data_IF_118218354704
#
_entry.id   IF_118218354704
#
_cell.length_a   1.000
_cell.length_b   1.000
_cell.length_c   1.000
_cell.angle_alpha   90.00
_cell.angle_beta   90.00
_cell.angle_gamma   90.00
#
_symmetry.space_group_name_H-M   'P 1'
#
loop_
_entity.id
_entity.type
_entity.pdbx_description
1 polymer ?
#
# COMPACT_ATOMS: atom_id res chain seq x y z
N UNK A 1 -10.98 6.19 3.84
CA UNK A 1 -10.14 5.85 3.03
C UNK A 1 -9.16 4.84 3.29
N UNK A 2 -8.62 4.38 4.50
CA UNK A 2 -7.62 3.56 4.68
C UNK A 2 -7.86 2.11 4.31
N UNK A 3 -9.78 1.94 4.36
CA UNK A 3 -9.76 0.84 4.32
C UNK A 3 -9.37 0.10 2.74
N UNK A 4 -9.48 0.78 1.97
CA UNK A 4 -8.79 0.40 0.53
C UNK A 4 -7.14 -0.32 0.86
N UNK A 5 -6.27 0.79 1.33
CA UNK A 5 -4.94 0.20 1.53
C UNK A 5 -5.30 -1.17 2.86
N UNK A 6 -6.05 -1.26 3.82
CA UNK A 6 -6.40 -2.35 4.48
C UNK A 6 -6.57 -4.02 3.29
N UNK A 7 -6.95 -4.02 2.71
CA UNK A 7 -7.07 -4.73 1.44
C UNK A 7 -5.78 -5.11 0.74
N UNK A 8 -5.22 -4.18 0.34
CA UNK A 8 -3.99 -3.94 -0.09
C UNK A 8 -3.04 -4.94 0.65
N UNK A 9 -2.59 -4.64 1.61
CA UNK A 9 -2.16 -4.88 3.10
C UNK A 9 -2.10 -6.62 3.23
N UNK A 10 -3.64 -7.44 2.67
CA UNK A 10 -4.23 -8.58 2.79
C UNK A 10 -3.64 -9.01 1.77
N UNK A 11 -3.63 -8.83 0.50
CA UNK A 11 -3.32 -9.02 -0.77
C UNK A 11 -1.75 -9.47 -0.70
N UNK A 12 -1.03 -8.45 -0.49
CA UNK A 12 0.44 -8.60 -0.15
C UNK A 12 1.02 -9.53 0.33
N UNK A 13 0.61 -10.16 1.22
CA UNK A 13 0.95 -10.96 2.28
C UNK A 13 -0.08 -12.46 2.36
N UNK A 14 -0.84 -11.98 1.21
CA UNK A 14 -1.86 -13.52 0.86
C UNK A 14 -0.79 -14.67 0.84
N UNK A 15 0.10 -14.43 -0.04
CA UNK A 15 0.92 -15.72 -0.16
C UNK A 15 1.58 -16.66 1.32
N UNK A 16 1.98 -15.44 2.10
CA UNK A 16 2.39 -16.14 3.52
C UNK A 16 1.54 -17.40 4.04
N UNK A 17 0.02 -17.30 3.98
CA UNK A 17 -0.25 -18.07 4.74
C UNK A 17 -0.68 -19.61 3.61
N UNK A 18 -1.56 -18.95 2.44
CA UNK A 18 -1.88 -20.08 1.60
C UNK A 18 -0.62 -20.49 0.51
N UNK A 19 0.24 -20.33 0.37
CA UNK A 19 1.11 -20.43 -0.94
C UNK A 19 2.18 -21.81 -0.17
N UNK A 20 2.22 -22.76 1.22
CA UNK A 20 1.89 -23.46 1.71
C UNK A 20 0.92 -24.21 1.60
N UNK A 21 -0.40 -24.01 1.78
CA UNK A 21 -1.53 -24.78 1.48
C UNK A 21 -1.42 -25.59 0.12
N UNK A 22 -1.10 -24.30 -1.15
CA UNK A 22 -1.42 -24.81 -2.29
C UNK A 22 -0.16 -25.94 -2.79
N UNK A 23 1.00 -25.51 -2.00
CA UNK A 23 2.58 -26.51 -2.03
C UNK A 23 2.06 -27.68 -1.52
N UNK A 24 1.40 -27.72 -0.33
CA UNK A 24 1.80 -29.25 0.37
C UNK A 24 0.29 -29.65 -0.41
N UNK A 25 -0.24 -29.64 -0.94
CA UNK A 25 -1.71 -30.13 -1.78
C UNK A 25 -2.78 -29.98 -0.86
N UNK A 26 -2.75 -29.39 0.33
CA UNK A 26 -3.79 -28.94 1.21
C UNK A 26 -5.17 -28.28 0.78
N UNK A 27 -5.04 -27.79 0.03
CA UNK A 27 -5.86 -26.80 -1.03
C UNK A 27 -6.68 -28.16 -2.25
N UNK A 28 -8.17 -28.02 -1.86
CA UNK A 28 -8.66 -29.38 -2.69
C UNK A 28 -8.87 -28.61 -4.17
N UNK A 29 -8.35 -29.55 -5.20
CA UNK A 29 -8.29 -29.34 -6.85
C UNK A 29 -7.15 -28.40 -7.33
N UNK A 30 -6.49 -27.79 -6.50
CA UNK A 30 -4.88 -27.98 -7.33
C UNK A 30 -3.61 -28.02 -6.30
N UNK A 31 -2.70 -28.71 -7.32
CA UNK A 31 -1.18 -28.78 -6.12
C UNK A 31 -0.47 -27.97 -7.54
N UNK A 32 0.50 -27.08 -6.92
CA UNK A 32 1.33 -26.17 -7.07
C UNK A 32 2.90 -26.41 -7.01
N UNK A 33 3.53 -26.16 -8.06
CA UNK A 33 4.73 -26.40 -7.46
C UNK A 33 5.81 -25.50 -7.10
N UNK A 34 6.99 -25.57 -6.12
CA UNK A 34 7.66 -24.50 -6.03
C UNK A 34 7.96 -23.15 -6.78
N UNK A 35 8.35 -23.55 -8.16
CA UNK A 35 8.77 -23.08 -9.05
C UNK A 35 7.06 -21.97 -9.34
N UNK A 36 6.12 -22.53 -9.54
CA UNK A 36 4.75 -22.13 -10.26
C UNK A 36 4.55 -21.05 -8.82
N UNK A 37 4.30 -21.37 -7.51
CA UNK A 37 4.49 -20.67 -6.26
C UNK A 37 5.12 -19.91 -6.34
N UNK A 38 6.24 -19.24 -6.70
CA UNK A 38 7.07 -18.25 -6.46
C UNK A 38 6.57 -17.18 -7.91
N UNK A 39 6.39 -17.51 -8.79
CA UNK A 39 5.51 -16.94 -9.95
C UNK A 39 4.37 -15.70 -9.25
N UNK A 40 3.16 -17.03 -8.59
CA UNK A 40 2.25 -16.53 -7.71
C UNK A 40 2.54 -15.49 -7.12
N UNK A 41 3.33 -15.42 -5.85
CA UNK A 41 3.72 -14.50 -4.93
C UNK A 41 4.13 -13.39 -5.24
N UNK A 42 5.83 -13.36 -6.71
CA UNK A 42 6.11 -12.09 -7.30
C UNK A 42 4.95 -10.91 -8.24
N UNK A 43 3.95 -11.87 -8.71
CA UNK A 43 3.26 -11.15 -9.15
C UNK A 43 2.46 -9.76 -9.08
N UNK A 44 2.13 -9.30 -8.11
CA UNK A 44 1.62 -8.42 -7.11
C UNK A 44 2.57 -7.09 -7.16
N UNK A 45 3.97 -7.62 -7.19
CA UNK A 45 5.65 -7.00 -7.60
C UNK A 45 5.37 -6.47 -9.14
N UNK A 46 5.44 -7.57 -9.73
CA UNK A 46 5.36 -7.17 -11.44
C UNK A 46 4.75 -6.28 -11.71
N UNK A 47 2.84 -6.41 -11.25
CA UNK A 47 1.98 -5.69 -11.61
C UNK A 47 2.22 -3.65 -10.77
N UNK A 48 3.05 -3.54 -9.80
CA UNK A 48 3.44 -2.68 -9.13
C UNK A 48 4.15 -1.80 -10.53
N UNK A 49 4.94 -1.56 -10.93
CA UNK A 49 5.19 -0.57 -12.17
C UNK A 49 3.96 -0.12 -13.28
N UNK A 50 3.40 -0.93 -13.93
CA UNK A 50 2.39 -0.51 -14.54
C UNK A 50 1.08 -0.05 -14.05
N UNK A 51 1.07 -0.41 -12.51
CA UNK A 51 0.15 0.07 -11.92
C UNK A 51 0.15 1.90 -11.46
N UNK A 52 1.31 2.03 -11.09
CA UNK A 52 1.89 3.63 -10.85
C UNK A 52 1.93 4.06 -11.94
N UNK A 53 2.18 3.94 -13.36
CA UNK A 53 2.11 4.57 -14.28
C UNK A 53 0.70 4.47 -14.36
N UNK A 54 -0.25 4.10 -14.59
CA UNK A 54 -2.14 3.49 -14.25
C UNK A 54 -2.24 5.42 -13.76
N UNK A 55 -1.47 5.04 -12.22
CA UNK A 55 -2.12 5.70 -11.23
C UNK A 55 -1.81 7.66 -11.52
N UNK A 56 -1.00 7.42 -11.77
CA UNK A 56 -0.34 8.74 -12.13
C UNK A 56 -1.32 9.40 -13.17
N UNK A 57 -2.11 8.74 -14.43
CA UNK A 57 -2.66 8.76 -15.32
C UNK A 57 -3.86 9.40 -14.41
N UNK A 58 -4.58 8.36 -13.84
CA UNK A 58 -6.24 8.03 -13.29
C UNK A 58 -6.02 9.76 -12.41
N UNK A 59 -5.43 9.71 -11.83
CA UNK A 59 -5.16 10.93 -10.69
C UNK A 59 -5.16 12.52 -10.76
N UNK A 60 -4.98 12.44 -12.11
CA UNK A 60 -4.65 13.42 -12.73
C UNK A 60 -6.09 13.83 -14.05
N UNK A 61 -6.70 12.78 -14.45
CA UNK A 61 -7.59 12.75 -15.21
C UNK A 61 -9.42 12.53 -14.74
N UNK A 62 -8.97 12.10 -13.40
CA UNK A 62 -10.59 12.10 -13.41
C UNK A 62 -10.71 12.11 -11.58
N UNK A 63 -9.44 12.73 -10.97
CA UNK A 63 -9.36 12.89 -9.32
C UNK A 63 -8.89 12.03 -8.54
N UNK A 64 -8.68 12.15 -7.18
CA UNK A 64 -7.51 11.74 -6.53
C UNK A 64 -9.08 10.59 -5.39
N UNK A 65 -10.00 11.30 -5.16
CA UNK A 65 -11.22 10.29 -4.63
C UNK A 65 -11.67 9.33 -5.47
N UNK A 66 -12.22 9.80 -7.01
CA UNK A 66 -12.62 9.19 -7.92
C UNK A 66 -12.06 8.04 -8.35
N UNK A 67 -10.12 8.42 -8.27
CA UNK A 67 -9.53 6.74 -8.81
C UNK A 67 -9.93 5.96 -7.23
N UNK A 68 -9.48 6.37 -5.90
CA UNK A 68 -9.92 5.67 -4.79
C UNK A 68 -11.22 4.76 -4.77
N UNK A 69 -12.17 5.54 -5.06
CA UNK A 69 -13.49 5.25 -5.29
C UNK A 69 -13.64 4.04 -6.16
N UNK A 70 -13.51 4.32 -7.49
CA UNK A 70 -13.23 3.21 -8.32
C UNK A 70 -12.60 2.08 -8.36
N UNK A 71 -11.31 2.05 -7.87
CA UNK A 71 -10.51 1.10 -7.18
C UNK A 71 -11.23 0.37 -6.49
N UNK A 72 -12.65 0.38 -5.28
CA UNK A 72 -13.16 -0.53 -4.80
C UNK A 72 -13.72 -1.46 -5.88
N UNK A 73 -14.91 -1.43 -6.55
CA UNK A 73 -15.59 -2.38 -7.05
C UNK A 73 -14.91 -3.51 -7.48
N UNK A 74 -13.83 -2.96 -8.34
CA UNK A 74 -12.48 -4.06 -8.90
C UNK A 74 -12.05 -4.14 -7.90
N UNK A 75 -11.15 -4.27 -6.87
CA UNK A 75 -10.84 -5.00 -5.89
C UNK A 75 -11.47 -5.71 -5.08
N UNK A 76 -13.26 -5.79 -5.37
CA UNK A 76 -14.18 -6.38 -4.99
C UNK A 76 -14.21 -7.66 -5.85
N UNK A 77 -14.43 -7.67 -7.09
CA UNK A 77 -14.19 -8.53 -8.04
C UNK A 77 -13.17 -9.29 -8.10
N UNK A 78 -11.93 -8.57 -8.41
CA UNK A 78 -10.74 -9.45 -7.83
C UNK A 78 -10.85 -10.69 -6.59
N UNK A 79 -11.11 -10.11 -5.31
CA UNK A 79 -11.41 -11.07 -4.15
C UNK A 79 -12.21 -12.01 -4.60
N UNK A 80 -13.18 -11.79 -5.15
CA UNK A 80 -14.66 -13.19 -5.54
C UNK A 80 -13.60 -14.22 -6.75
N UNK A 81 -13.49 -13.34 -7.74
CA UNK A 81 -12.75 -14.22 -8.95
C UNK A 81 -11.25 -14.82 -7.94
N UNK A 82 -10.84 -14.73 -7.12
CA UNK A 82 -9.57 -15.11 -6.52
C UNK A 82 -9.81 -16.42 -5.61
N UNK A 83 -10.95 -16.47 -5.14
CA UNK A 83 -12.24 -17.39 -4.14
C UNK A 83 -12.16 -18.75 -5.16
N UNK A 84 -12.85 -18.48 -6.30
CA UNK A 84 -12.98 -19.55 -7.59
C UNK A 84 -11.86 -19.97 -8.42
N UNK A 85 -10.86 -19.05 -8.21
CA UNK A 85 -9.71 -19.41 -8.90
C UNK A 85 -9.29 -21.17 -8.65
N UNK A 86 -8.80 -22.39 -9.54
CA UNK A 86 -8.31 -23.16 -9.60
C UNK A 86 -7.21 -23.56 -10.38
N UNK A 87 -6.38 -22.45 -10.90
CA UNK A 87 -5.27 -23.14 -11.85
C UNK A 87 -4.33 -22.28 -11.76
N UNK A 88 -3.05 -22.41 -11.96
CA UNK A 88 -1.72 -21.32 -11.63
C UNK A 88 -1.59 -20.44 -12.21
N UNK A 89 -2.35 -20.51 -13.51
CA UNK A 89 -2.63 -19.28 -14.60
C UNK A 89 -3.20 -18.17 -14.01
N UNK A 90 -4.85 -18.81 -13.78
CA UNK A 90 -5.86 -17.92 -12.71
C UNK A 90 -5.15 -17.24 -11.36
N UNK A 91 -4.32 -17.80 -10.69
CA UNK A 91 -3.97 -17.10 -9.81
C UNK A 91 -2.93 -16.07 -9.90
N UNK A 92 -1.99 -16.39 -10.84
CA UNK A 92 -0.77 -15.21 -11.49
C UNK A 92 -1.85 -14.34 -12.33
N UNK A 93 -2.79 -14.39 -13.14
CA UNK A 93 -3.27 -13.39 -13.49
C UNK A 93 -4.10 -12.46 -12.40
N UNK A 94 -5.34 -13.07 -11.63
CA UNK A 94 -5.84 -12.60 -10.56
C UNK A 94 -4.81 -11.37 -9.33
N UNK A 95 -3.53 -12.23 -9.20
CA UNK A 95 -2.34 -11.66 -8.19
C UNK A 95 -1.78 -10.31 -8.70
N UNK A 96 -2.04 -10.65 -10.24
CA UNK A 96 -0.84 -9.32 -11.18
C UNK A 96 -2.01 -8.19 -11.39
N UNK A 97 -3.34 -8.78 -11.40
CA UNK A 97 -4.13 -7.40 -11.63
C UNK A 97 -4.74 -7.16 -10.69
N UNK A 98 -4.86 -7.61 -9.13
CA UNK A 98 -5.38 -7.24 -8.02
C UNK A 98 -4.11 -5.77 -7.30
N UNK A 99 -2.67 -6.66 -8.16
CA UNK A 99 -1.57 -5.86 -7.74
C UNK A 99 -1.18 -4.55 -8.33
N UNK A 100 -1.67 -4.99 -9.66
CA UNK A 100 -1.98 -3.22 -10.04
C UNK A 100 -2.92 -2.15 -9.56
N UNK A 101 -3.81 -2.63 -9.02
CA UNK A 101 -4.54 -1.87 -8.30
C UNK A 101 -4.52 -1.24 -6.86
N UNK A 102 -3.51 -2.42 -6.19
CA UNK A 102 -2.73 -2.22 -5.33
C UNK A 102 -1.91 -0.72 -5.24
N UNK A 103 -1.08 -0.97 -5.97
CA UNK A 103 -0.20 0.39 -6.86
C UNK A 103 -0.74 1.62 -6.78
N UNK A 104 -1.72 1.67 -7.59
CA UNK A 104 -2.91 2.87 -7.71
C UNK A 104 -2.65 3.06 -6.56
N UNK A 105 -4.08 2.43 -5.59
CA UNK A 105 -4.69 3.10 -4.48
C UNK A 105 -3.10 3.63 -3.42
N UNK A 106 -1.71 2.79 -3.50
CA UNK A 106 -0.68 3.13 -2.76
C UNK A 106 -0.07 4.95 -3.45
N UNK A 107 -0.62 4.93 -4.59
CA UNK A 107 -0.35 6.39 -5.40
C UNK A 107 -1.74 7.62 -4.93
N UNK A 108 -2.39 6.91 -5.34
CA UNK A 108 -3.65 8.17 -4.90
C UNK A 108 -4.29 8.12 -3.65
N UNK A 109 -4.14 7.37 -2.81
CA UNK A 109 -4.64 7.54 -1.09
C UNK A 109 -3.91 8.49 -0.63
N UNK A 110 -2.16 8.39 -0.67
CA UNK A 110 -0.94 9.08 0.23
C UNK A 110 -1.76 11.12 0.10
N UNK A 111 -1.50 10.51 -1.83
CA UNK A 111 -1.81 12.06 -2.70
C UNK A 111 -3.27 12.78 -1.91
N UNK A 112 -4.43 12.17 -2.00
CA UNK A 112 -5.57 12.73 -1.64
C UNK A 112 -5.76 13.05 0.02
N UNK A 113 -5.30 12.35 1.16
CA UNK A 113 -4.89 12.81 2.61
C UNK A 113 -4.23 13.67 2.71
N UNK A 114 -2.76 13.85 1.89
CA UNK A 114 -1.95 15.24 2.10
C UNK A 114 -2.93 16.45 1.14
N UNK A 115 -3.66 16.27 0.49
CA UNK A 115 -4.27 17.39 -0.06
C UNK A 115 -5.46 17.78 0.51
N UNK A 116 -6.13 16.59 1.31
CA UNK A 116 -7.19 16.96 2.30
C UNK A 116 -7.06 17.37 3.39
N UNK A 117 -5.97 16.96 3.80
CA UNK A 117 -5.67 16.97 5.94
C UNK A 117 -5.41 18.51 5.89
N UNK A 118 -5.15 19.02 7.31
CA UNK A 118 -4.97 19.98 7.86
C UNK A 118 -3.59 20.19 8.10
N UNK A 119 -2.67 21.05 8.19
CA UNK A 119 -1.44 20.46 8.04
C UNK A 119 -0.55 19.83 9.70
N UNK A 120 -1.29 20.44 10.57
CA UNK A 120 -1.11 20.09 11.95
C UNK A 120 -1.54 18.56 12.21
N UNK A 121 -2.14 17.74 10.63
CA UNK A 121 -2.70 16.31 11.34
C UNK A 121 -2.07 15.61 10.03
N UNK A 122 -1.94 16.71 8.91
CA UNK A 122 -1.15 15.45 8.03
C UNK A 122 -0.01 14.40 8.02
N UNK A 123 0.30 14.45 9.08
CA UNK A 123 1.86 13.78 9.42
C UNK A 123 0.36 11.95 9.97
N UNK A 124 0.09 12.17 10.57
CA UNK A 124 -0.70 11.14 11.18
C UNK A 124 -1.73 10.40 10.20
N UNK A 125 -2.44 11.05 9.53
CA UNK A 125 -3.26 10.99 8.51
C UNK A 125 -2.39 10.15 7.49
N UNK A 126 -1.51 10.80 6.51
CA UNK A 126 -0.64 10.01 5.85
C UNK A 126 0.04 8.77 6.20
N UNK A 127 0.35 8.91 7.58
CA UNK A 127 0.83 7.43 8.10
C UNK A 127 -0.20 6.23 8.33
N UNK A 128 -1.48 6.67 8.25
CA UNK A 128 -2.79 5.59 8.37
C UNK A 128 -2.48 4.67 7.49
N UNK A 129 -2.24 5.07 6.44
CA UNK A 129 -1.89 4.06 5.37
C UNK A 129 -0.92 2.94 5.55
N UNK A 130 0.46 3.31 6.23
CA UNK A 130 0.84 2.38 6.38
C UNK A 130 0.62 1.38 7.93
N UNK A 131 -0.08 2.19 8.52
CA UNK A 131 -0.69 1.39 10.03
C UNK A 131 -1.59 0.29 8.92
N UNK A 132 -2.66 0.83 7.74
CA UNK A 132 -3.87 0.23 7.60
C UNK A 132 -3.20 -1.00 6.75
N UNK A 133 -2.10 -1.15 5.65
CA UNK A 133 -1.67 -1.83 5.59
C UNK A 133 -1.08 -3.15 6.54
N UNK A 134 -0.48 -2.72 7.41
CA UNK A 134 -0.20 -3.63 8.46
C UNK A 134 -1.33 -4.48 8.85
N UNK A 135 -2.43 -3.78 9.44
CA UNK A 135 -2.83 -4.26 9.80
C UNK A 135 -4.26 -5.37 8.21
N UNK A 136 -4.12 -5.19 7.22
CA UNK A 136 -4.06 -5.79 6.54
C UNK A 136 -3.28 -7.48 6.77
N UNK A 137 -2.05 -6.93 6.26
CA UNK A 137 -0.91 -7.96 6.41
C UNK A 137 -1.64 -9.53 7.75
N UNK A 138 -1.40 -8.22 8.59
CA UNK A 138 -2.22 -9.29 9.92
C UNK A 138 -3.49 -10.06 9.95
N UNK A 139 -4.59 -9.17 9.36
CA UNK A 139 -6.06 -10.21 9.00
C UNK A 139 -5.62 -11.13 8.17
N UNK A 140 -4.87 -11.05 7.00
CA UNK A 140 -5.04 -12.09 5.95
C UNK A 140 -4.39 -13.50 6.03
N UNK A 141 -2.83 -12.83 7.65
CA UNK A 141 -2.39 -14.31 8.19
C UNK A 141 -3.47 -14.95 9.10
N UNK A 142 -4.17 -14.19 10.24
CA UNK A 142 -4.87 -14.63 10.99
C UNK A 142 -5.91 -15.29 10.07
N UNK A 143 -6.90 -14.87 9.17
CA UNK A 143 -7.79 -15.69 8.15
C UNK A 143 -7.29 -16.92 7.44
N UNK A 144 -5.46 -17.06 7.31
CA UNK A 144 -5.40 -18.07 6.51
C UNK A 144 -5.11 -19.50 7.38
N UNK A 145 -4.94 -19.00 8.57
CA UNK A 145 -5.11 -20.15 9.69
C UNK A 145 -6.23 -20.81 10.03
N UNK A 146 -7.40 -20.30 9.89
CA UNK A 146 -8.38 -20.57 10.46
C UNK A 146 -9.34 -20.77 9.25
N UNK A 147 -9.09 -20.47 7.70
CA UNK A 147 -10.37 -20.54 7.37
C UNK A 147 -9.28 -20.87 5.30
N UNK A 148 -9.99 -21.42 4.78
CA UNK A 148 -9.95 -21.73 3.57
C UNK A 148 -9.50 -20.50 2.32
N UNK A 149 -8.78 -20.87 1.53
CA UNK A 149 -8.44 -19.68 0.42
C UNK A 149 -9.86 -19.13 -0.18
N UNK A 150 -11.17 -19.82 -0.23
CA UNK A 150 -12.36 -19.46 -0.56
C UNK A 150 -13.20 -18.63 0.45
N UNK A 151 -13.28 -19.00 1.77
CA UNK A 151 -14.11 -18.44 2.78
C UNK A 151 -13.25 -16.84 2.65
N UNK A 152 -11.74 -17.41 3.25
CA UNK A 152 -10.68 -16.29 3.78
C UNK A 152 -11.17 -14.71 2.22
N UNK A 153 -10.64 -15.04 0.79
CA UNK A 153 -11.35 -14.59 0.19
C UNK A 153 -12.81 -13.66 -0.22
N UNK A 154 -13.70 -14.39 0.06
CA UNK A 154 -14.96 -13.53 0.40
C UNK A 154 -15.14 -12.98 1.57
N UNK A 155 -14.43 -13.01 2.80
CA UNK A 155 -14.57 -12.07 3.95
C UNK A 155 -13.58 -11.15 3.48
N UNK A 156 -12.28 -11.28 2.72
CA UNK A 156 -11.58 -9.89 2.11
C UNK A 156 -12.15 -9.06 1.22
N UNK A 157 -13.55 -9.83 0.44
CA UNK A 157 -14.28 -8.77 -0.39
C UNK A 157 -14.97 -8.02 0.14
N UNK A 158 -15.47 -8.38 1.51
CA UNK A 158 -16.16 -7.77 2.58
C UNK A 158 -15.51 -6.38 2.68
N UNK A 159 -14.40 -6.16 2.61
CA UNK A 159 -13.78 -4.76 3.32
C UNK A 159 -13.74 -3.89 1.96
N UNK A 160 -13.52 -4.33 0.31
CA UNK A 160 -13.51 -3.01 -0.38
C UNK A 160 -15.21 -2.64 -0.45
N UNK A 161 -16.17 -3.13 -0.46
CA UNK A 161 -17.28 -2.72 -0.04
C UNK A 161 -17.69 -2.02 0.67
N UNK A 162 -17.23 -2.17 2.23
CA UNK A 162 -17.46 -1.57 3.02
C UNK A 162 -16.76 -0.07 2.73
N UNK A 163 -15.48 -0.28 2.12
CA UNK A 163 -14.74 1.27 1.63
C UNK A 163 -15.09 1.63 0.57
N UNK A 164 -16.04 1.00 0.09
CA UNK A 164 -16.96 1.90 -1.41
C UNK A 164 -17.55 2.62 -0.56
N UNK A 165 -18.92 1.91 0.35
CA UNK A 165 -20.07 2.56 0.81
C UNK A 165 -19.63 3.72 1.79
N UNK A 166 -18.66 3.14 2.24
CA UNK A 166 -17.92 5.12 3.29
C UNK A 166 -17.49 5.57 2.58
N UNK A 167 -16.71 5.71 1.87
CA UNK A 167 -15.87 6.32 0.75
C UNK A 167 -16.74 7.44 -0.49
N UNK A 168 -17.97 7.02 -0.82
CA UNK A 168 -18.61 7.99 -1.64
C UNK A 168 -19.37 9.26 -0.85
N UNK A 169 -19.43 9.48 0.24
CA UNK A 169 -19.69 10.88 1.18
C UNK A 169 -18.24 11.86 0.84
N UNK A 170 -17.36 11.15 0.79
CA UNK A 170 -16.07 12.31 1.09
C UNK A 170 -15.88 12.68 0.07
N UNK A 171 -15.59 14.01 0.06
CA UNK A 171 -15.15 15.22 -0.77
C UNK A 171 -14.32 15.00 -1.94
N UNK A 172 -13.98 15.75 -3.21
CA UNK A 172 -13.04 15.14 -4.12
C UNK A 172 -11.73 16.70 -3.40
N UNK A 173 -10.46 16.61 -3.76
CA UNK A 173 -9.54 16.99 -2.83
C UNK A 173 -9.70 18.49 -3.44
N UNK A 174 -9.49 19.67 -2.72
CA UNK A 174 -9.75 21.11 -3.10
C UNK A 174 -8.37 21.44 -3.58
N UNK A 175 -7.42 20.94 -4.19
CA UNK A 175 -5.94 21.13 -4.84
C UNK A 175 -6.15 20.30 -6.49
N UNK A 176 -7.27 18.96 -6.62
CA UNK A 176 -7.81 18.94 -7.55
C UNK A 176 -8.48 19.73 -8.66
N UNK A 177 -9.48 20.08 -7.90
CA UNK A 177 -10.85 21.29 -8.23
C UNK A 177 -10.50 22.56 -8.66
N UNK A 178 -9.88 22.86 -7.63
CA UNK A 178 -8.76 24.20 -8.37
C UNK A 178 -8.29 24.07 -9.96
N UNK A 179 -7.04 23.31 -10.12
CA UNK A 179 -6.36 22.50 -10.84
C UNK A 179 -7.44 22.24 -12.30
N UNK A 180 -8.88 22.00 -11.99
CA UNK A 180 -9.97 21.88 -13.08
C UNK A 180 -9.98 22.99 -13.20
N UNK A 181 -10.25 24.42 -12.76
CA UNK A 181 -11.08 25.48 -12.44
C UNK A 181 -12.16 25.56 -11.73
N UNK A 182 -12.25 24.48 -10.96
CA UNK A 182 -13.97 24.73 -10.24
C UNK A 182 -13.89 25.32 -8.83
N UNK A 183 -13.29 26.59 -8.80
CA UNK A 183 -13.45 27.27 -7.34
C UNK A 183 -14.30 26.82 -6.46
N UNK A 184 -15.57 26.88 -7.13
CA UNK A 184 -16.58 27.02 -6.17
C UNK A 184 -17.07 25.39 -5.66
N UNK A 185 -16.72 24.59 -6.32
CA UNK A 185 -16.65 23.17 -5.63
C UNK A 185 -15.65 22.93 -4.82
N UNK A 186 -14.93 23.20 -5.28
CA UNK A 186 -13.41 23.36 -4.29
C UNK A 186 -13.33 24.49 -2.54
N UNK A 187 -14.17 25.57 -2.78
CA UNK A 187 -15.30 26.07 -1.57
C UNK A 187 -15.61 25.17 -0.84
N UNK A 188 -16.83 24.28 -1.64
CA UNK A 188 -17.42 23.34 -1.10
C UNK A 188 -16.88 22.16 -0.57
N UNK A 189 -15.81 21.84 -1.13
CA UNK A 189 -14.95 20.94 -0.94
C UNK A 189 -14.06 21.21 0.57
N UNK A 190 -13.60 22.24 0.52
CA UNK A 190 -12.89 22.74 1.38
C UNK A 190 -14.01 23.32 2.85
N UNK A 191 -14.81 23.60 2.88
CA UNK A 191 -16.34 23.90 3.81
C UNK A 191 -16.37 22.23 4.75
N UNK A 192 -16.37 21.38 3.62
CA UNK A 192 -16.91 19.94 4.04
C UNK A 192 -15.44 19.29 5.28
N UNK A 193 -13.90 19.86 4.41
CA UNK A 193 -13.65 19.10 5.42
C UNK A 193 -12.96 20.00 6.50
N UNK A 194 -13.42 21.29 6.49
CA UNK A 194 -12.72 22.52 7.49
C UNK A 194 -14.37 23.01 8.19
N UNK A 195 -14.62 22.70 9.72
CA UNK A 195 -15.59 22.87 10.74
C UNK A 195 -15.61 24.47 11.15
N UNK A 196 -14.86 25.23 10.06
CA UNK A 196 -14.93 26.51 10.52
C UNK A 196 -15.44 27.42 9.40
N UNK A 197 -16.08 28.97 9.25
CA UNK A 197 -16.42 29.52 8.30
C UNK A 197 -15.05 30.60 7.74
N UNK A 198 -13.72 30.76 8.64
CA UNK A 198 -12.77 31.49 7.52
C UNK A 198 -11.65 30.26 6.65
N UNK A 199 -12.48 29.28 5.82
CA UNK A 199 -11.99 28.71 4.95
C UNK A 199 -11.38 29.60 3.57
N UNK A 200 -11.66 31.02 3.17
CA UNK A 200 -11.25 32.05 2.29
C UNK A 200 -9.89 31.92 2.30
N UNK A 201 -9.28 32.21 3.61
CA UNK A 201 -7.79 32.44 3.27
C UNK A 201 -7.46 31.14 2.99
N UNK A 202 -7.70 30.01 3.56
CA UNK A 202 -7.09 28.55 3.23
C UNK A 202 -7.00 28.31 1.84
N UNK A 203 -8.70 28.72 1.05
CA UNK A 203 -8.55 28.61 -0.42
C UNK A 203 -8.01 29.35 -0.91
N UNK A 204 -7.67 30.64 -0.51
CA UNK A 204 -6.41 31.83 -1.74
C UNK A 204 -5.10 31.27 -1.13
N UNK A 205 -4.66 30.87 -0.11
CA UNK A 205 -3.30 30.17 -0.09
C UNK A 205 -3.41 28.93 -1.20
N UNK A 206 -4.57 28.15 -1.34
CA UNK A 206 -4.07 26.63 -1.82
C UNK A 206 -4.14 27.20 -3.46
N UNK A 207 -5.17 28.49 -3.82
CA UNK A 207 -5.35 28.50 -5.44
C UNK A 207 -4.47 29.34 -5.46
N UNK A 208 -3.59 29.90 -5.00
CA UNK A 208 -2.03 31.08 -5.38
C UNK A 208 -1.07 29.59 -5.51
N UNK A 209 -0.63 28.56 -4.73
CA UNK A 209 0.31 27.28 -4.76
C UNK A 209 -0.69 26.51 -6.40
N UNK A 210 -1.32 26.48 -6.36
CA UNK A 210 -2.31 25.16 -7.66
C UNK A 210 -1.46 26.06 -8.57
N UNK A 211 -1.92 27.79 -8.53
CA UNK A 211 -1.80 27.74 -10.11
C UNK A 211 -0.22 28.75 -9.91
N UNK A 212 0.50 28.82 -9.37
CA UNK A 212 1.52 28.83 -9.60
C UNK A 212 2.96 27.38 -9.86
N UNK A 213 2.30 26.45 -9.83
CA UNK A 213 2.54 25.00 -9.80
C UNK A 213 2.01 25.05 -11.88
N UNK A 214 0.65 25.42 -12.09
CA UNK A 214 -0.06 25.15 -13.30
C UNK A 214 1.10 26.25 -14.22
N UNK A 215 1.78 27.59 -13.73
CA UNK A 215 2.19 28.66 -14.44
C UNK A 215 3.62 27.95 -14.93
N UNK A 216 3.91 27.86 -13.70
CA UNK A 216 6.08 27.35 -13.79
C UNK A 216 5.95 26.34 -14.80
N UNK A 217 5.13 25.73 -15.98
CA UNK A 217 5.13 24.78 -16.67
C UNK A 217 5.12 23.28 -15.90
N UNK A 218 4.13 22.52 -16.23
CA UNK A 218 4.71 20.99 -15.90
C UNK A 218 5.91 20.44 -15.94
N UNK A 219 6.01 19.91 -14.74
CA UNK A 219 7.45 19.26 -14.67
C UNK A 219 6.79 18.24 -16.07
N UNK A 220 8.08 18.22 -16.62
CA UNK A 220 7.93 17.17 -18.13
C UNK A 220 8.78 15.96 -17.07
N UNK A 221 7.78 14.32 -17.71
CA UNK A 221 8.57 13.23 -17.16
C UNK A 221 10.17 13.19 -17.02
N UNK A 222 10.69 14.07 -18.13
CA UNK A 222 11.89 13.94 -18.74
C UNK A 222 12.85 15.24 -17.85
N UNK A 223 12.05 15.58 -17.20
CA UNK A 223 12.63 17.02 -16.40
C UNK A 223 13.28 16.34 -15.09
N UNK A 224 12.98 15.09 -14.59
CA UNK A 224 13.66 14.14 -13.40
C UNK A 224 15.18 13.64 -14.29
N UNK A 225 15.37 13.54 -15.27
CA UNK A 225 16.73 13.36 -16.08
C UNK A 225 17.72 14.48 -15.96
N UNK A 226 16.75 15.90 -17.02
CA UNK A 226 17.65 16.69 -17.32
C UNK A 226 17.74 17.80 -15.99
N UNK A 227 17.26 17.71 -15.27
CA UNK A 227 17.24 18.87 -13.99
C UNK A 227 18.37 17.98 -13.11
N UNK A 228 19.62 19.14 -12.95
CA UNK A 228 20.82 18.68 -11.62
C UNK A 228 20.14 18.60 -10.69
N UNK A 229 19.42 19.11 -10.26
CA UNK A 229 18.30 18.37 -8.82
C UNK A 229 17.29 17.76 -8.61
N UNK A 230 16.99 17.40 -9.57
CA UNK A 230 15.89 16.30 -9.86
C UNK A 230 16.82 15.12 -9.82
N UNK A 231 17.53 15.37 -10.32
CA UNK A 231 18.50 13.86 -10.50
C UNK A 231 19.13 13.70 -9.73
N UNK A 232 19.60 14.00 -8.84
CA UNK A 232 20.32 13.97 -7.40
C UNK A 232 18.97 13.20 -6.52
N UNK A 233 17.81 14.07 -6.25
CA UNK A 233 16.63 13.65 -5.85
C UNK A 233 16.22 11.89 -5.89
N UNK A 234 16.34 11.84 -7.54
CA UNK A 234 16.19 10.63 -8.32
C UNK A 234 17.45 9.18 -7.98
N UNK A 235 18.39 10.13 -7.30
CA UNK A 235 19.40 8.89 -7.10
C UNK A 235 19.03 8.25 -5.78
N UNK A 236 19.44 9.58 -4.95
CA UNK A 236 18.94 9.23 -3.89
C UNK A 236 17.73 8.03 -3.06
N UNK A 237 16.31 9.05 -4.14
CA UNK A 237 15.37 8.18 -4.22
C UNK A 237 15.55 6.35 -4.85
N UNK A 238 16.42 6.29 -5.92
CA UNK A 238 16.57 4.57 -6.14
C UNK A 238 17.85 3.95 -5.20
N UNK A 239 18.62 5.05 -4.40
CA UNK A 239 19.32 4.11 -3.52
C UNK A 239 18.49 3.39 -2.31
N UNK A 240 17.69 4.76 -1.86
CA UNK A 240 17.07 4.15 -0.67
C UNK A 240 15.78 3.38 -0.68
N UNK A 241 14.91 3.54 -2.43
CA UNK A 241 14.52 1.88 -2.27
C UNK A 241 15.26 0.46 -2.55
N UNK A 242 16.15 0.63 -3.37
CA UNK A 242 17.70 -0.80 -3.19
C UNK A 242 17.05 -1.22 -2.36
N UNK A 243 17.74 -0.49 -1.03
CA UNK A 243 18.27 -0.81 -0.31
C UNK A 243 16.90 -1.46 0.47
N UNK A 244 15.94 -0.60 0.63
CA UNK A 244 14.59 -1.67 1.04
C UNK A 244 14.22 -2.79 0.34
N UNK A 245 14.41 -2.69 -0.82
CA UNK A 245 14.14 -4.56 -1.01
C UNK A 245 15.02 -5.01 -1.13
N UNK A 246 16.54 -4.77 -0.82
CA UNK A 246 17.48 -5.90 -0.24
C UNK A 246 17.56 -5.59 1.36
N UNK A 247 16.43 -5.44 1.86
CA UNK A 247 16.50 -5.80 3.56
C UNK A 247 15.89 -7.12 3.88
N UNK A 248 15.44 -7.68 2.26
CA UNK A 248 14.83 -9.40 2.71
C UNK A 248 13.35 -8.78 3.16
N UNK A 249 13.12 -7.98 3.46
CA UNK A 249 11.29 -7.34 3.92
C UNK A 249 10.32 -8.37 2.88
N UNK A 250 10.80 -8.19 1.77
CA UNK A 250 9.41 -9.25 0.82
C UNK A 250 9.72 -10.36 0.85
N UNK A 251 10.65 -10.84 0.50
CA UNK A 251 10.62 -12.15 0.87
C UNK A 251 9.82 -12.65 2.34
N UNK A 252 10.41 -12.03 3.17
CA UNK A 252 10.35 -12.35 4.51
C UNK A 252 8.49 -12.32 4.76
N UNK A 253 8.04 -11.16 4.12
CA UNK A 253 6.57 -10.98 4.07
C UNK A 253 5.76 -11.90 3.21
N UNK A 254 6.09 -12.49 2.44
CA UNK A 254 5.54 -13.65 1.20
C UNK A 254 5.62 -14.87 2.07
N UNK A 255 6.69 -15.41 2.73
CA UNK A 255 6.76 -16.74 3.42
C UNK A 255 7.16 -16.63 4.44
N UNK A 256 6.94 -15.70 5.32
CA UNK A 256 6.71 -15.67 7.16
C UNK A 256 6.76 -16.44 7.20
N UNK A 257 4.87 -17.77 6.99
CA UNK A 257 4.72 -19.11 7.85
C UNK A 257 6.08 -20.05 7.15
N UNK A 258 6.16 -20.27 6.19
CA UNK A 258 7.20 -21.25 5.63
C UNK A 258 8.63 -21.18 6.26
N UNK A 259 9.05 -20.00 6.72
CA UNK A 259 10.37 -19.56 7.36
C UNK A 259 9.91 -19.92 8.69
N UNK A 260 9.14 -19.61 9.51
CA UNK A 260 8.92 -20.11 10.56
C UNK A 260 8.22 -21.73 10.98
N UNK A 261 7.93 -22.34 10.31
CA UNK A 261 8.00 -23.63 9.97
C UNK A 261 9.44 -24.38 10.05
N UNK A 262 10.81 -23.75 9.01
CA UNK A 262 11.68 -24.38 8.41
C UNK A 262 12.89 -24.11 10.01
N UNK A 263 12.09 -23.16 10.92
CA UNK A 263 13.29 -22.57 12.00
C UNK A 263 12.80 -23.69 12.58
N UNK A 264 12.43 -25.41 12.82
CA UNK A 264 11.74 -25.71 13.94
C UNK A 264 12.03 -25.30 15.63
N UNK A 265 11.47 -24.06 15.95
CA UNK A 265 11.63 -23.58 17.41
C UNK A 265 10.17 -23.93 17.80
N UNK A 266 10.10 -24.28 19.40
CA UNK A 266 9.34 -24.45 20.68
C UNK A 266 8.11 -23.95 20.71
N UNK A 267 7.82 -22.98 19.55
CA UNK A 267 6.53 -22.27 19.68
C UNK A 267 5.77 -22.55 18.15
N UNK A 268 4.63 -22.42 18.05
CA UNK A 268 4.02 -23.15 16.79
C UNK A 268 4.35 -21.51 15.33
N UNK A 269 4.56 -21.96 14.60
CA UNK A 269 4.59 -21.55 13.24
C UNK A 269 4.04 -19.99 12.86
N UNK A 270 2.13 -20.78 13.52
CA UNK A 270 1.35 -19.83 13.10
C UNK A 270 1.55 -18.92 14.70
N UNK A 271 1.94 -18.82 15.97
CA UNK A 271 1.80 -18.37 17.11
C UNK A 271 2.62 -17.18 16.60
N UNK A 272 4.23 -17.32 16.20
CA UNK A 272 5.20 -17.17 15.40
C UNK A 272 4.96 -16.01 14.81
N UNK A 273 4.24 -16.31 13.35
CA UNK A 273 3.32 -14.95 12.54
C UNK A 273 2.98 -13.93 13.00
N UNK A 274 2.01 -14.31 13.98
CA UNK A 274 1.03 -13.19 14.86
C UNK A 274 1.80 -12.40 15.54
N UNK A 275 2.84 -12.78 16.27
CA UNK A 275 3.56 -12.68 16.99
C UNK A 275 4.80 -11.52 16.46
N UNK A 276 5.41 -11.88 15.25
CA UNK A 276 5.84 -10.80 14.12
C UNK A 276 5.15 -9.98 13.67
N UNK A 277 4.41 -9.54 13.55
CA UNK A 277 3.35 -8.88 12.43
C UNK A 277 2.64 -8.07 14.16
N UNK A 278 2.51 -8.50 15.17
CA UNK A 278 2.20 -7.49 16.20
C UNK A 278 3.08 -6.29 16.56
N UNK A 279 4.60 -7.05 17.10
CA UNK A 279 5.56 -6.35 16.99
C UNK A 279 6.01 -5.43 15.94
N UNK A 280 5.57 -5.88 14.59
CA UNK A 280 5.76 -4.77 13.29
C UNK A 280 4.86 -3.56 13.31
N UNK A 281 3.96 -4.23 13.57
CA UNK A 281 3.07 -3.11 13.74
C UNK A 281 3.22 -1.81 15.21
N UNK A 282 3.51 -2.80 16.38
CA UNK A 282 3.99 -1.64 17.47
C UNK A 282 5.37 -0.86 16.62
N UNK A 283 6.35 -1.79 16.53
CA UNK A 283 7.61 -1.07 15.87
C UNK A 283 7.28 0.18 14.81
N UNK A 284 6.28 0.00 13.81
CA UNK A 284 5.64 1.61 12.88
C UNK A 284 4.75 2.40 13.85
N UNK A 285 4.04 1.94 14.71
CA UNK A 285 3.98 3.37 15.86
C UNK A 285 4.89 4.00 16.78
N UNK A 286 5.93 2.60 17.14
CA UNK A 286 6.86 3.57 17.97
C UNK A 286 7.74 4.55 16.52
N UNK A 287 8.29 3.65 15.48
CA UNK A 287 8.48 4.88 14.56
C UNK A 287 8.32 6.30 14.18
N UNK A 288 6.82 6.27 14.00
CA UNK A 288 6.17 7.21 13.80
C UNK A 288 6.65 8.62 15.05
N UNK A 289 6.51 8.05 15.94
CA UNK A 289 6.94 9.23 17.05
C UNK A 289 7.91 9.60 16.86
N UNK A 290 9.09 8.50 17.20
CA UNK A 290 10.53 9.01 16.90
C UNK A 290 10.97 9.66 16.18
N UNK A 291 10.06 9.52 14.46
CA UNK A 291 10.30 10.17 13.74
C UNK A 291 10.81 11.99 13.69
N UNK A 292 9.86 12.22 14.30
CA UNK A 292 9.70 13.50 14.50
C UNK A 292 10.68 14.35 15.70
N UNK A 293 11.18 13.60 16.22
CA UNK A 293 12.36 13.81 17.11
C UNK A 293 14.14 13.35 16.61
N UNK A 294 14.08 12.73 16.17
CA UNK A 294 15.44 11.55 15.79
C UNK A 294 15.73 12.58 13.90
N UNK A 295 14.57 12.76 13.34
CA UNK A 295 14.16 13.13 11.88
C UNK A 295 14.81 11.86 11.17
N UNK A 296 14.42 12.16 9.95
CA UNK A 296 14.52 10.71 9.17
C UNK A 296 16.26 10.02 8.49
N UNK A 297 17.11 10.59 8.26
CA UNK A 297 18.51 9.94 8.00
C UNK A 297 18.78 9.37 8.54
N UNK A 298 19.01 9.59 10.23
CA UNK A 298 19.56 8.84 11.30
C UNK A 298 18.84 7.43 11.39
N UNK A 299 17.58 7.66 11.46
CA UNK A 299 16.51 6.59 11.53
C UNK A 299 16.85 5.44 10.51
N UNK A 300 16.91 5.81 9.30
CA UNK A 300 16.89 5.10 7.90
C UNK A 300 18.45 3.95 7.97
N UNK A 301 19.65 4.88 8.49
CA UNK A 301 20.68 4.71 8.76
C UNK A 301 20.64 3.63 10.01
N UNK A 302 20.52 4.05 11.05
CA UNK A 302 20.29 2.63 12.45
C UNK A 302 19.70 1.71 11.99
N UNK A 303 18.47 1.30 10.65
CA UNK A 303 17.58 0.73 10.57
C UNK A 303 18.40 -0.29 9.48
N UNK A 304 19.10 0.23 8.45
CA UNK A 304 20.31 -0.13 7.95
C UNK A 304 21.29 -1.70 7.92
N UNK A 305 21.67 -0.68 9.45
CA UNK A 305 22.86 -1.19 10.53
C UNK A 305 22.02 -2.77 10.96
N UNK A 306 20.97 -2.34 11.63
CA UNK A 306 20.24 -3.77 12.37
C UNK A 306 19.68 -4.53 11.13
N UNK A 307 19.30 -4.46 10.14
CA UNK A 307 19.11 -5.46 9.09
C UNK A 307 20.86 -5.77 8.82
N UNK A 308 21.69 -5.27 7.86
CA UNK A 308 22.76 -6.06 8.09
C UNK A 308 23.35 -6.71 9.09
N UNK A 309 23.31 -6.82 10.31
CA UNK A 309 23.76 -7.20 12.04
C UNK A 309 22.65 -8.83 11.86
N UNK A 310 21.38 -8.59 11.85
CA UNK A 310 20.47 -9.81 11.91
C UNK A 310 20.12 -10.17 10.61
N UNK A 311 20.63 -9.64 9.30
CA UNK A 311 20.79 -10.63 8.24
C UNK A 311 21.57 -11.47 7.99
N UNK A 312 23.06 -11.29 8.38
CA UNK A 312 24.41 -11.87 8.71
C UNK A 312 24.40 -13.19 9.32
N UNK A 313 23.81 -12.54 10.77
CA UNK A 313 23.63 -13.73 12.17
C UNK A 313 22.53 -14.66 10.79
N UNK A 314 21.23 -14.46 10.65
CA UNK A 314 20.56 -15.47 9.82
C UNK A 314 20.93 -15.95 8.85
N UNK A 315 22.38 -15.83 8.31
CA UNK A 315 22.98 -16.68 7.21
C UNK A 315 23.74 -17.20 7.65
N UNK A 316 24.51 -17.43 8.88
CA UNK A 316 25.63 -18.28 9.38
C UNK A 316 24.66 -19.40 9.90
N UNK A 317 23.11 -19.73 10.07
CA UNK A 317 22.33 -20.55 10.30
C UNK A 317 21.89 -21.48 9.29
#
# INVERSE_FOLDING_TARGET
>A
GTLSILSVGANNAWTSPYLPQITNGTYPGISVTSDEGSWIAIMPQLASPPGALMAAYLVDRIGRKMTTLLMAPITFAMFITLAFARTTLAFCAIRFLIGCVGSILYTALPMYLGEIAHPAIRGILTASVAFSSLLGTLLINVLGFHFSILLSSLICAAIPLVHFLAFIWMPESPYYLIRKNMDETARESLAKLRSTDDNGNEFKMISVAVNEEIANKKARFLDIFTVKSNRFALFVFIILNTTRKFSGIGPFLFYTVSIFQTAEGSVSPHTSVVIFLCIQIISAMVSLNVLDYVGRRPIIIISTVACIITLSISGTY
#
